data_IF_755729459529
#
_entry.id   IF_755729459529
#
_cell.length_a   1.000
_cell.length_b   1.000
_cell.length_c   1.000
_cell.angle_alpha   90.00
_cell.angle_beta   90.00
_cell.angle_gamma   90.00
#
_symmetry.space_group_name_H-M   'P 1'
#
loop_
_entity.id
_entity.type
_entity.pdbx_description
1 polymer ?
#
# COMPACT_ATOMS: atom_id res chain seq x y z
N UNK A 1 7.18 -26.52 -5.26
CA UNK A 1 6.31 -25.28 -4.92
C UNK A 1 7.47 -24.54 -6.74
N UNK A 2 6.64 -23.38 -6.75
CA UNK A 2 7.37 -22.56 -7.77
C UNK A 2 8.84 -22.12 -6.75
N UNK A 3 9.89 -22.40 -8.25
CA UNK A 3 11.21 -22.12 -7.83
C UNK A 3 11.53 -20.48 -7.73
N UNK A 4 10.59 -19.32 -7.76
CA UNK A 4 10.70 -17.94 -7.22
C UNK A 4 9.06 -17.69 -6.60
N UNK A 5 9.38 -16.92 -5.53
CA UNK A 5 8.71 -16.51 -4.52
C UNK A 5 8.53 -15.19 -4.40
N UNK A 6 7.34 -14.12 -4.52
CA UNK A 6 7.49 -12.70 -3.71
C UNK A 6 6.46 -12.44 -2.49
N UNK A 7 6.81 -11.31 -2.20
CA UNK A 7 5.55 -10.90 -1.08
C UNK A 7 4.96 -9.57 -1.60
N UNK A 8 3.63 -9.14 -0.81
CA UNK A 8 2.82 -8.45 -0.66
C UNK A 8 3.28 -7.66 -0.43
N UNK A 9 3.19 -6.32 -0.14
CA UNK A 9 3.74 -5.37 1.16
C UNK A 9 1.87 -5.39 1.80
N UNK A 10 1.78 -4.94 3.26
CA UNK A 10 0.97 -4.53 4.13
C UNK A 10 0.42 -3.30 3.94
N UNK A 11 -0.69 -2.71 3.78
CA UNK A 11 -1.26 -1.39 4.06
C UNK A 11 -1.45 -1.04 5.16
N UNK A 12 -0.39 0.38 5.78
CA UNK A 12 -0.75 0.69 7.26
C UNK A 12 -2.36 2.31 7.20
N UNK A 13 -2.91 1.77 7.80
CA UNK A 13 -4.04 3.17 7.83
C UNK A 13 -3.44 3.92 9.53
N UNK A 14 -3.66 5.18 9.33
CA UNK A 14 -3.71 5.88 10.32
C UNK A 14 -5.03 5.70 10.69
N UNK A 15 -5.76 5.30 12.02
CA UNK A 15 -7.28 6.17 12.67
C UNK A 15 -6.71 7.08 12.85
N UNK A 16 -7.58 7.53 12.85
CA UNK A 16 -7.77 9.94 13.50
C UNK A 16 -9.16 9.65 14.35
N UNK A 17 -9.17 10.23 15.35
CA UNK A 17 -10.36 11.02 16.42
C UNK A 17 -11.37 12.14 15.76
N UNK A 18 -11.89 12.20 16.03
CA UNK A 18 -12.91 13.40 16.17
C UNK A 18 -11.98 14.91 15.68
N UNK A 19 -10.91 15.11 16.69
CA UNK A 19 -10.19 16.56 16.64
C UNK A 19 -9.17 16.12 15.65
N UNK A 20 -8.87 15.34 14.81
CA UNK A 20 -7.60 14.97 14.04
C UNK A 20 -6.73 14.35 14.26
N UNK A 21 -6.40 13.86 15.26
CA UNK A 21 -5.41 13.27 16.11
C UNK A 21 -5.25 11.97 15.60
N UNK A 22 -3.97 11.18 15.05
CA UNK A 22 -3.73 9.87 14.61
C UNK A 22 -3.58 8.88 16.55
N UNK A 23 -4.71 8.05 16.76
CA UNK A 23 -5.22 6.93 17.87
C UNK A 23 -3.91 5.97 17.41
N UNK A 24 -3.82 5.62 16.32
CA UNK A 24 -3.85 4.04 16.25
C UNK A 24 -3.31 3.99 14.86
N UNK A 25 -2.61 2.77 14.34
CA UNK A 25 -2.53 2.22 13.39
C UNK A 25 -3.08 0.91 13.04
N UNK A 26 -3.54 0.96 11.88
CA UNK A 26 -4.31 -0.71 11.34
C UNK A 26 -3.61 -1.31 10.41
N UNK A 27 -2.81 -2.35 10.39
CA UNK A 27 -2.61 -2.81 9.14
C UNK A 27 -3.26 -3.55 8.59
N UNK A 28 -3.51 -3.33 7.40
CA UNK A 28 -4.25 -4.03 6.28
C UNK A 28 -3.33 -4.83 5.13
N UNK A 29 -4.07 -6.19 5.10
CA UNK A 29 -3.27 -7.23 4.14
C UNK A 29 -3.92 -6.86 2.80
N UNK A 30 -3.47 -6.53 1.27
CA UNK A 30 -3.79 -6.49 -0.09
C UNK A 30 -4.68 -8.13 -0.28
N UNK A 31 -5.56 -8.35 -0.87
CA UNK A 31 -5.94 -9.96 -1.33
C UNK A 31 -5.31 -9.94 -2.55
N UNK A 32 -4.27 -9.39 -3.53
CA UNK A 32 -3.63 -9.73 -4.82
C UNK A 32 -2.24 -8.79 -4.61
N UNK A 33 -1.28 -9.00 -5.91
CA UNK A 33 -0.47 -8.93 -5.86
C UNK A 33 -0.76 -7.49 -6.74
N UNK A 34 -1.53 -7.52 -7.99
CA UNK A 34 -1.85 -7.12 -9.09
C UNK A 34 -2.48 -5.71 -8.11
N UNK A 35 -3.38 -5.50 -7.33
CA UNK A 35 -4.30 -4.35 -6.48
C UNK A 35 -2.76 -3.83 -5.88
N UNK A 36 -2.23 -4.30 -5.03
CA UNK A 36 -1.38 -3.77 -4.76
C UNK A 36 -0.05 -2.87 -6.18
N UNK A 37 0.27 -3.34 -6.67
CA UNK A 37 0.78 -2.78 -8.16
C UNK A 37 0.38 -2.14 -8.70
N UNK A 38 -1.11 -1.53 -8.64
CA UNK A 38 -1.85 -0.51 -9.37
C UNK A 38 -2.42 0.45 -8.56
N UNK A 39 -2.35 0.16 -7.09
CA UNK A 39 -2.60 1.81 -6.14
C UNK A 39 -1.47 2.12 -6.11
N UNK A 40 0.09 1.94 -6.32
CA UNK A 40 1.38 2.05 -5.93
C UNK A 40 1.54 2.93 -6.95
N UNK A 41 1.28 2.30 -8.49
CA UNK A 41 1.43 2.81 -9.79
C UNK A 41 -0.02 4.50 -9.42
N UNK A 42 -0.63 4.32 -9.17
CA UNK A 42 -1.39 5.32 -8.80
C UNK A 42 -1.22 6.46 -8.24
N UNK A 43 -0.96 6.05 -6.61
CA UNK A 43 -0.28 6.70 -5.55
C UNK A 43 0.84 7.72 -5.59
N UNK A 44 1.82 6.63 -6.14
CA UNK A 44 3.12 7.24 -5.65
C UNK A 44 4.10 6.81 -7.04
N UNK A 45 3.13 7.27 -8.28
CA UNK A 45 4.48 7.06 -9.53
C UNK A 45 4.49 8.42 -9.43
N UNK A 46 5.65 9.37 -8.60
CA UNK A 46 6.18 10.86 -9.26
C UNK A 46 7.15 11.27 -10.47
N UNK A 47 7.39 9.98 -10.96
CA UNK A 47 8.40 10.31 -12.07
C UNK A 47 7.60 10.57 -13.47
N UNK A 48 8.05 11.42 -14.21
CA UNK A 48 7.43 12.02 -15.10
C UNK A 48 8.02 10.69 -16.41
N UNK A 49 7.03 10.55 -17.60
CA UNK A 49 7.23 8.91 -18.05
C UNK A 49 8.28 8.99 -19.22
N UNK A 50 9.22 10.23 -19.94
CA UNK A 50 10.45 10.29 -20.01
C UNK A 50 11.45 11.53 -18.74
N UNK A 51 12.23 11.25 -18.34
CA UNK A 51 13.70 12.13 -17.85
C UNK A 51 14.08 12.78 -18.42
#
# INVERSE_FOLDING_TARGET
>A
SAPYSGFVNPVIVPAIDGDGNITAFKIDQPNSFSEQMLEYSNKYNNLPEVN
#
